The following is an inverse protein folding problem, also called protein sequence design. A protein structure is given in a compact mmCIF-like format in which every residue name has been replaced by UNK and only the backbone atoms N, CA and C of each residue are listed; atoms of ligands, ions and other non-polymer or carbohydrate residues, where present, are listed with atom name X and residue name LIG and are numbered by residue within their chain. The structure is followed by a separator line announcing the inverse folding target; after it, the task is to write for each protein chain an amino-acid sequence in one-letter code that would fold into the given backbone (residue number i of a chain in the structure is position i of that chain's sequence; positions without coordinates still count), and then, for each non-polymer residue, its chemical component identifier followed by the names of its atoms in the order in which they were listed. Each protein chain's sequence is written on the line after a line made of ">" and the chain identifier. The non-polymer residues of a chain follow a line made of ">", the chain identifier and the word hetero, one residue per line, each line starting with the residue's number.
data_IF_263461514192
#
_entry.id   IF_263461514192
#
_cell.length_a   1.000
_cell.length_b   1.000
_cell.length_c   1.000
_cell.angle_alpha   90.00
_cell.angle_beta   90.00
_cell.angle_gamma   90.00
#
_symmetry.space_group_name_H-M   'P 1'
#
loop_
_entity.id
_entity.type
_entity.pdbx_description
1 polymer ?
#
# COMPACT_ATOMS: atom_id res chain seq x y z
N UNK A 1 -32.51 -24.48 18.18
CA UNK A 1 -31.22 -24.40 17.35
C UNK A 1 -31.72 -24.11 15.95
N UNK A 2 -31.34 -22.11 16.00
CA UNK A 2 -31.53 -22.05 14.46
C UNK A 2 -29.95 -22.10 13.96
N UNK A 3 -29.93 -22.42 12.37
CA UNK A 3 -28.54 -22.42 11.90
C UNK A 3 -28.89 -21.01 11.11
N UNK A 4 -28.05 -19.97 11.68
CA UNK A 4 -27.64 -18.89 11.12
C UNK A 4 -26.95 -18.81 10.17
N UNK A 5 -27.75 -18.84 9.11
CA UNK A 5 -26.76 -18.44 7.30
C UNK A 5 -25.77 -17.78 7.80
N UNK A 6 -24.54 -18.02 7.95
CA UNK A 6 -23.13 -17.34 8.30
C UNK A 6 -23.39 -16.60 6.60
N UNK A 7 -23.37 -15.56 6.19
CA UNK A 7 -22.87 -14.99 4.69
C UNK A 7 -21.58 -15.45 4.44
N UNK A 8 -21.11 -16.15 3.06
CA UNK A 8 -19.71 -15.99 3.90
C UNK A 8 -18.75 -14.88 3.51
N UNK A 9 -18.28 -15.20 4.62
CA UNK A 9 -17.03 -14.00 4.77
C UNK A 9 -16.16 -13.64 3.54
N UNK A 10 -16.24 -12.38 2.87
CA UNK A 10 -15.57 -12.39 1.13
C UNK A 10 -14.07 -12.36 1.64
N UNK A 11 -13.70 -13.21 0.68
CA UNK A 11 -11.76 -13.18 1.14
C UNK A 11 -11.53 -12.60 -0.06
N UNK A 12 -10.32 -11.88 0.13
CA UNK A 12 -9.66 -10.92 -0.74
C UNK A 12 -8.55 -11.25 -1.07
N UNK A 13 -7.62 -12.18 0.02
CA UNK A 13 -6.78 -12.52 -0.13
C UNK A 13 -6.03 -13.20 0.50
N UNK A 14 -5.02 -14.58 0.14
CA UNK A 14 -4.74 -15.77 0.80
C UNK A 14 -4.29 -15.28 2.63
N UNK A 15 -5.00 -16.26 3.45
CA UNK A 15 -4.39 -16.43 4.96
C UNK A 15 -2.69 -16.46 4.40
N UNK A 16 -1.71 -15.97 5.30
CA UNK A 16 -0.53 -15.71 5.33
C UNK A 16 -0.38 -16.49 6.94
N UNK A 17 -0.08 -18.18 6.21
CA UNK A 17 0.12 -18.77 7.65
C UNK A 17 1.67 -18.58 8.08
N UNK A 18 2.49 -17.84 7.98
CA UNK A 18 3.57 -17.19 8.40
C UNK A 18 3.33 -16.04 9.18
N UNK A 19 2.43 -15.65 8.82
CA UNK A 19 2.21 -14.05 9.25
C UNK A 19 1.89 -14.17 11.04
N UNK A 20 2.65 -12.71 11.58
CA UNK A 20 2.41 -12.79 13.24
C UNK A 20 0.88 -12.34 12.96
N UNK A 21 0.49 -13.09 14.76
CA UNK A 21 -0.92 -13.07 15.08
C UNK A 21 -0.31 -11.36 16.23
N UNK A 22 -1.13 -10.09 16.34
CA UNK A 22 -1.27 -9.27 17.34
C UNK A 22 -2.74 -9.67 18.27
N UNK A 23 -2.41 -10.66 19.57
CA UNK A 23 -3.17 -11.67 19.91
C UNK A 23 -3.69 -10.73 21.18
N UNK A 24 -3.39 -9.75 21.70
CA UNK A 24 -4.00 -8.70 22.31
C UNK A 24 -5.16 -7.95 21.49
N UNK A 25 -4.59 -7.94 20.48
CA UNK A 25 -6.21 -6.95 19.57
C UNK A 25 -6.74 -8.31 18.73
N UNK A 26 -6.99 -9.91 18.49
CA UNK A 26 -7.51 -10.33 18.25
C UNK A 26 -8.97 -10.84 19.53
N UNK A 27 -8.16 -10.49 20.54
CA UNK A 27 -8.98 -11.25 22.08
C UNK A 27 -10.26 -9.62 22.24
N UNK A 28 -9.43 -8.72 21.58
CA UNK A 28 -10.16 -7.36 22.32
C UNK A 28 -11.32 -7.34 21.07
N UNK A 29 -11.09 -7.54 19.84
CA UNK A 29 -12.22 -7.71 19.14
C UNK A 29 -13.28 -8.82 19.24
N UNK A 30 -12.51 -10.09 19.55
CA UNK A 30 -13.86 -11.21 19.68
C UNK A 30 -14.35 -10.58 21.31
N UNK A 31 -13.77 -9.53 22.35
CA UNK A 31 -14.73 -9.28 23.44
C UNK A 31 -15.78 -8.00 22.88
N UNK A 32 -14.81 -6.89 22.15
CA UNK A 32 -15.68 -6.22 21.41
C UNK A 32 -16.84 -6.55 20.30
N UNK A 33 -17.13 -7.70 19.44
CA UNK A 33 -17.93 -8.17 18.74
C UNK A 33 -18.81 -9.00 19.82
N UNK A 34 -18.34 -9.77 21.08
CA UNK A 34 -19.67 -10.00 21.87
C UNK A 34 -20.44 -9.31 22.91
N UNK A 35 -19.96 -8.30 22.92
CA UNK A 35 -20.67 -7.03 23.40
C UNK A 35 -21.72 -6.68 22.92
N UNK A 36 -20.73 -6.24 21.38
CA UNK A 36 -22.06 -5.95 20.09
C UNK A 36 -23.11 -6.89 20.14
N UNK A 37 -23.05 -7.76 20.09
CA UNK A 37 -24.18 -9.01 19.76
C UNK A 37 -25.01 -9.03 21.72
N UNK A 38 -24.58 -8.73 22.25
CA UNK A 38 -25.56 -8.83 23.74
C UNK A 38 -25.97 -7.29 23.93
N UNK A 39 -25.79 -6.43 23.20
CA UNK A 39 -26.18 -4.82 22.99
C UNK A 39 -25.48 -3.82 24.29
N UNK A 40 -24.52 -4.63 24.47
CA UNK A 40 -23.69 -3.39 25.67
C UNK A 40 -22.34 -2.74 25.00
N UNK A 41 -21.48 -2.58 25.72
CA UNK A 41 -20.85 -0.71 25.24
C UNK A 41 -19.46 -1.88 24.58
N UNK A 42 -18.96 -1.63 23.25
CA UNK A 42 -17.87 -2.18 22.83
C UNK A 42 -16.58 -1.21 23.17
N UNK A 43 -16.68 0.02 22.93
CA UNK A 43 -15.77 1.51 23.42
C UNK A 43 -14.40 0.62 23.58
N UNK A 44 -14.60 0.33 24.98
CA UNK A 44 -13.49 -0.04 25.93
C UNK A 44 -12.21 -1.10 24.78
N UNK A 45 -12.97 -1.83 24.11
CA UNK A 45 -12.34 -3.13 23.92
C UNK A 45 -11.50 -3.10 22.63
N UNK A 46 -12.39 -1.86 21.78
CA UNK A 46 -12.02 -1.57 20.49
C UNK A 46 -10.84 -0.25 21.16
N UNK A 47 -10.76 0.37 21.92
CA UNK A 47 -9.86 0.92 22.35
C UNK A 47 -8.31 0.25 22.18
N UNK A 48 -8.57 -0.90 23.46
CA UNK A 48 -7.34 -1.66 23.74
C UNK A 48 -7.12 -2.68 22.11
N UNK A 49 -7.83 -2.74 20.99
CA UNK A 49 -7.16 -2.81 19.84
C UNK A 49 -6.67 -2.21 19.06
N UNK A 50 -7.11 -1.43 19.15
CA UNK A 50 -6.61 -0.06 18.29
C UNK A 50 -4.61 0.25 18.90
N UNK A 51 -4.51 0.36 20.03
CA UNK A 51 -3.48 0.25 20.94
C UNK A 51 -2.53 -0.85 20.56
N UNK A 52 -3.08 -1.94 20.79
CA UNK A 52 -2.46 -3.47 20.01
C UNK A 52 -1.60 -3.00 18.67
N UNK A 53 -2.57 -2.86 18.05
CA UNK A 53 -2.21 -2.83 16.44
C UNK A 53 -1.13 -1.57 16.03
N UNK A 54 -1.60 -0.64 16.54
CA UNK A 54 -0.72 0.73 16.75
C UNK A 54 1.02 0.20 16.99
N UNK A 55 1.05 -0.49 18.59
CA UNK A 55 2.42 -0.97 18.82
C UNK A 55 2.59 -1.61 18.05
N UNK A 56 2.31 -2.72 17.50
CA UNK A 56 2.70 -3.56 16.30
C UNK A 56 2.99 -2.57 15.11
N UNK A 57 2.63 -1.98 14.55
CA UNK A 57 2.78 -0.95 13.69
C UNK A 57 1.94 -1.22 12.70
N UNK A 58 0.44 -1.87 12.73
CA UNK A 58 -0.42 -2.21 12.04
C UNK A 58 -1.03 -1.86 11.31
N UNK A 59 -0.63 0.31 10.95
CA UNK A 59 -1.20 1.06 11.00
C UNK A 59 -2.99 1.29 10.21
N UNK A 60 -2.80 0.38 8.72
CA UNK A 60 -3.99 0.65 8.25
C UNK A 60 -5.39 0.03 8.88
N UNK A 61 -5.00 -0.67 9.57
CA UNK A 61 -5.77 -1.64 10.52
C UNK A 61 -6.08 -1.28 11.72
N UNK A 62 -5.20 -0.19 12.43
CA UNK A 62 -5.50 0.75 13.24
C UNK A 62 -6.35 2.26 13.22
N UNK A 63 -6.09 2.53 11.95
CA UNK A 63 -7.17 3.52 11.71
C UNK A 63 -8.60 3.05 11.06
N UNK A 64 -8.63 1.62 11.13
CA UNK A 64 -10.46 1.08 10.96
C UNK A 64 -10.56 0.78 12.28
N UNK A 65 -9.61 0.25 13.04
CA UNK A 65 -9.95 0.33 14.60
C UNK A 65 -10.97 1.62 15.42
N UNK A 66 -10.42 2.96 14.96
CA UNK A 66 -10.78 3.82 15.26
C UNK A 66 -11.77 4.32 14.87
N UNK A 67 -11.87 4.19 13.03
CA UNK A 67 -13.06 4.57 12.92
C UNK A 67 -14.27 3.41 13.82
N UNK A 68 -13.78 2.56 14.22
CA UNK A 68 -15.37 1.78 14.63
C UNK A 68 -15.39 2.03 16.27
N UNK A 69 -14.29 2.50 17.19
CA UNK A 69 -14.08 3.23 17.69
C UNK A 69 -15.18 4.76 18.23
N UNK A 70 -15.08 5.03 16.96
CA UNK A 70 -15.80 6.45 16.59
C UNK A 70 -17.59 6.27 16.90
N UNK A 71 -17.82 5.22 15.94
CA UNK A 71 -19.11 5.05 16.06
C UNK A 71 -19.72 3.97 16.99
N UNK A 72 -18.64 3.17 17.98
CA UNK A 72 -19.35 2.59 18.41
C UNK A 72 -20.41 3.01 19.57
N UNK A 73 -20.39 4.24 20.05
CA UNK A 73 -21.94 4.74 20.57
C UNK A 73 -22.90 4.92 19.95
N UNK A 74 -22.66 5.19 18.68
CA UNK A 74 -23.88 5.23 17.93
C UNK A 74 -24.46 4.16 17.40
N UNK A 75 -23.78 2.98 17.41
CA UNK A 75 -23.93 1.73 17.45
C UNK A 75 -24.33 1.23 18.99
N UNK A 76 -24.03 1.32 19.61
CA UNK A 76 -25.04 0.99 20.82
C UNK A 76 -25.89 1.86 21.61
N UNK A 77 -26.26 3.15 21.14
CA UNK A 77 -27.17 3.96 21.39
C UNK A 77 -28.77 3.84 21.54
N UNK A 78 -29.31 4.52 21.32
CA UNK A 78 -31.06 4.18 21.78
C UNK A 78 -31.37 3.63 20.01
N UNK A 79 -32.53 2.93 20.32
CA UNK A 79 -33.27 2.26 19.18
C UNK A 79 -33.15 3.01 17.85
N UNK A 80 -33.36 4.00 18.10
CA UNK A 80 -34.04 5.11 16.60
C UNK A 80 -32.54 5.62 15.99
N UNK A 81 -31.64 5.97 17.15
CA UNK A 81 -30.05 6.45 16.95
C UNK A 81 -29.79 5.29 16.00
N UNK A 82 -29.86 3.90 16.96
CA UNK A 82 -28.51 3.00 16.36
C UNK A 82 -29.13 1.87 15.02
N UNK A 83 -30.26 2.29 14.81
CA UNK A 83 -31.51 1.93 13.58
C UNK A 83 -30.53 1.56 12.32
N UNK A 84 -29.55 2.74 11.88
CA UNK A 84 -28.86 2.79 10.71
C UNK A 84 -27.39 2.57 10.67
N UNK A 85 -27.01 2.79 11.96
CA UNK A 85 -25.08 2.80 12.54
C UNK A 85 -25.24 0.96 12.93
N UNK A 86 -25.96 0.60 13.46
CA UNK A 86 -26.12 -0.94 13.72
C UNK A 86 -25.21 -1.85 12.92
N UNK A 87 -26.23 -2.15 11.34
CA UNK A 87 -26.02 -2.97 10.48
C UNK A 87 -24.54 -2.99 9.87
N UNK A 88 -24.06 -1.58 9.93
CA UNK A 88 -22.90 -1.22 8.94
C UNK A 88 -21.89 -1.34 10.34
N UNK A 89 -22.09 -1.13 11.39
CA UNK A 89 -20.70 -1.53 12.57
C UNK A 89 -20.86 -3.09 12.44
N UNK A 90 -21.64 -3.72 12.75
CA UNK A 90 -21.47 -5.32 12.56
C UNK A 90 -21.16 -6.28 11.49
N UNK A 91 -21.24 -5.49 10.24
CA UNK A 91 -20.51 -6.06 9.22
C UNK A 91 -19.15 -5.44 8.83
N UNK A 92 -19.04 -4.52 9.63
CA UNK A 92 -17.57 -4.00 9.24
C UNK A 92 -16.40 -4.61 10.65
N UNK A 93 -17.23 -4.92 11.88
CA UNK A 93 -16.36 -5.53 12.72
C UNK A 93 -15.81 -7.09 12.51
N UNK A 94 -17.74 -7.75 11.86
CA UNK A 94 -17.27 -9.16 11.81
C UNK A 94 -15.84 -9.14 10.58
N UNK A 95 -16.22 -8.44 9.55
CA UNK A 95 -15.30 -8.96 8.29
C UNK A 95 -13.89 -8.36 8.62
N UNK A 96 -13.52 -7.58 9.00
CA UNK A 96 -12.13 -6.78 9.94
C UNK A 96 -11.80 -8.05 11.08
N UNK A 97 -12.54 -8.30 11.83
CA UNK A 97 -12.05 -9.52 12.43
C UNK A 97 -11.15 -10.66 11.66
N UNK A 98 -12.23 -11.29 11.11
CA UNK A 98 -12.17 -12.09 9.64
C UNK A 98 -10.65 -12.13 9.02
N UNK A 99 -10.34 -10.48 8.33
CA UNK A 99 -8.99 -9.99 7.91
C UNK A 99 -8.05 -10.06 8.85
N UNK A 100 -8.31 -9.94 10.26
CA UNK A 100 -7.51 -9.94 11.21
C UNK A 100 -6.43 -11.23 11.32
N UNK A 101 -7.45 -12.45 11.76
CA UNK A 101 -7.43 -13.75 11.82
C UNK A 101 -6.89 -14.04 10.85
N UNK A 102 -6.44 -13.64 9.41
CA UNK A 102 -5.74 -14.62 8.38
C UNK A 102 -4.58 -13.51 8.37
N UNK A 103 -3.93 -12.93 9.44
CA UNK A 103 -2.69 -12.41 9.74
C UNK A 103 -1.65 -11.89 8.35
N UNK A 104 -2.60 -10.92 7.16
CA UNK A 104 -2.02 -10.83 6.27
C UNK A 104 -1.70 -9.55 6.45
N UNK A 105 -0.84 -8.12 6.27
CA UNK A 105 -1.01 -6.99 6.72
C UNK A 105 -1.18 -6.00 5.08
N UNK A 106 -1.49 -6.63 3.88
CA UNK A 106 -1.47 -6.56 2.92
C UNK A 106 -2.69 -6.38 2.74
N UNK A 107 -3.52 -7.51 3.08
CA UNK A 107 -4.77 -7.48 3.16
C UNK A 107 -5.58 -6.34 3.73
N UNK A 108 -5.30 -6.24 4.67
CA UNK A 108 -5.38 -4.72 6.13
C UNK A 108 -5.40 -3.32 5.39
N UNK A 109 -4.11 -3.41 4.16
CA UNK A 109 -4.08 -2.01 3.93
C UNK A 109 -4.91 -2.09 2.37
N UNK A 110 -4.97 -3.08 1.76
CA UNK A 110 -5.78 -3.07 0.44
C UNK A 110 -6.75 -3.67 -0.18
N UNK A 111 -7.24 -4.32 0.92
CA UNK A 111 -8.61 -4.92 0.82
C UNK A 111 -9.99 -4.32 0.25
N UNK A 112 -10.72 -4.34 -0.74
CA UNK A 112 -11.45 -3.22 -1.07
C UNK A 112 -12.84 -3.68 -0.25
N UNK A 113 -12.72 -4.82 0.54
CA UNK A 113 -14.00 -5.01 1.16
C UNK A 113 -13.76 -4.36 2.35
N UNK A 114 -12.41 -4.21 3.12
CA UNK A 114 -12.44 -3.29 4.20
C UNK A 114 -12.51 -2.08 3.92
N UNK A 115 -11.84 -1.34 2.93
CA UNK A 115 -11.89 0.13 2.31
C UNK A 115 -13.61 0.34 2.39
N UNK A 116 -14.25 -0.33 1.37
CA UNK A 116 -15.69 -0.41 1.66
C UNK A 116 -16.78 -0.26 3.11
N UNK A 117 -16.61 -1.50 4.05
CA UNK A 117 -16.46 -0.67 5.28
C UNK A 117 -16.17 0.70 5.88
N UNK A 118 -14.49 0.63 5.94
CA UNK A 118 -14.13 2.16 6.35
C UNK A 118 -14.80 3.48 5.72
N UNK A 119 -14.86 3.44 4.52
CA UNK A 119 -15.81 4.30 4.00
C UNK A 119 -17.02 4.31 4.55
N UNK A 120 -17.99 3.45 4.62
CA UNK A 120 -18.81 3.34 5.14
C UNK A 120 -19.07 4.08 6.66
N UNK A 121 -18.48 3.27 7.54
CA UNK A 121 -18.01 3.71 8.77
C UNK A 121 -18.41 5.24 8.40
N UNK A 122 -17.10 5.64 7.70
CA UNK A 122 -16.65 7.24 8.10
C UNK A 122 -18.20 8.02 7.83
N UNK A 123 -18.97 7.65 6.60
CA UNK A 123 -19.91 8.56 6.03
C UNK A 123 -20.89 8.13 7.49
N UNK A 124 -21.21 7.83 8.51
CA UNK A 124 -21.51 7.54 9.44
C UNK A 124 -21.29 8.59 10.46
N UNK A 125 -19.97 8.60 10.55
CA UNK A 125 -19.57 9.86 11.25
C UNK A 125 -19.36 11.13 11.10
N UNK A 126 -19.73 11.42 9.48
CA UNK A 126 -19.20 13.01 8.64
C UNK A 126 -20.72 13.79 8.73
N UNK A 127 -21.16 14.88 9.41
CA UNK A 127 -22.31 15.82 9.30
C UNK A 127 -22.02 15.60 7.44
N UNK A 128 -22.72 15.60 6.45
CA UNK A 128 -22.74 15.85 5.14
C UNK A 128 -21.82 17.45 4.93
N UNK A 129 -20.72 17.03 4.49
CA UNK A 129 -19.60 18.19 4.44
C UNK A 129 -19.38 18.06 2.58
N UNK A 130 -19.72 18.91 1.63
CA UNK A 130 -19.00 18.16 0.33
C UNK A 130 -17.57 18.35 0.02
N UNK A 131 -16.97 16.98 -0.57
CA UNK A 131 -15.80 17.36 -0.45
C UNK A 131 -14.72 16.97 1.15
N UNK A 132 -15.47 15.91 2.12
CA UNK A 132 -14.42 15.60 3.28
C UNK A 132 -15.08 13.72 2.76
N UNK A 133 -14.88 13.28 1.62
CA UNK A 133 -14.72 11.82 1.63
C UNK A 133 -13.26 10.98 1.50
N UNK A 134 -13.57 10.17 2.23
CA UNK A 134 -12.11 9.08 2.36
C UNK A 134 -12.49 8.94 1.31
N UNK A 135 -10.45 8.44 0.87
CA UNK A 135 -9.98 7.98 -0.40
C UNK A 135 -9.81 6.90 0.29
N UNK A 136 -9.35 5.79 -1.55
CA UNK A 136 -9.04 4.50 -0.71
C UNK A 136 -7.03 4.25 -0.23
N UNK A 137 -6.71 5.34 -1.56
CA UNK A 137 -4.64 5.89 -0.65
C UNK A 137 -4.60 6.22 1.10
N UNK A 138 -5.75 6.39 0.94
CA UNK A 138 -5.42 6.98 2.56
C UNK A 138 -5.32 5.55 3.92
N UNK A 139 -6.08 4.69 3.13
CA UNK A 139 -5.60 3.75 3.99
C UNK A 139 -4.79 3.00 3.90
N UNK A 140 -4.34 2.18 2.35
CA UNK A 140 -3.70 1.65 1.25
C UNK A 140 -2.14 2.16 1.79
N UNK A 141 -1.80 3.47 1.63
CA UNK A 141 -0.94 3.79 2.01
C UNK A 141 -0.57 4.73 3.14
N UNK A 142 -1.28 4.37 3.95
CA UNK A 142 -0.99 4.93 5.29
C UNK A 142 0.50 4.97 5.77
N UNK A 143 0.70 5.93 6.48
CA UNK A 143 2.39 6.62 6.74
C UNK A 143 3.46 6.39 5.78
N UNK A 144 2.76 5.81 4.51
CA UNK A 144 4.11 5.83 3.47
C UNK A 144 4.01 7.22 2.71
N UNK A 145 5.77 7.40 2.66
CA UNK A 145 6.03 8.46 1.86
C UNK A 145 6.21 8.36 0.60
N UNK A 146 5.24 9.47 -0.25
CA UNK A 146 5.09 9.46 -1.86
C UNK A 146 6.07 10.94 -2.27
N UNK A 147 7.03 9.99 -3.47
CA UNK A 147 7.88 11.30 -3.95
C UNK A 147 7.09 12.13 -5.00
N UNK A 148 7.25 13.40 -4.82
CA UNK A 148 6.73 13.99 -6.44
C UNK A 148 7.21 13.28 -7.34
N UNK A 149 5.96 13.42 -8.21
CA UNK A 149 5.78 13.22 -9.55
C UNK A 149 5.94 14.16 -10.42
N UNK A 150 7.01 13.95 -11.61
CA UNK A 150 7.31 14.87 -12.47
C UNK A 150 5.80 15.27 -13.62
N UNK A 151 5.75 16.14 -14.39
CA UNK A 151 4.95 15.88 -15.93
C UNK A 151 5.94 16.62 -17.00
N UNK A 152 6.33 15.49 -17.50
CA UNK A 152 7.34 16.14 -18.43
C UNK A 152 6.67 17.08 -19.55
N UNK A 153 7.71 17.60 -19.66
CA UNK A 153 7.30 18.86 -20.52
C UNK A 153 7.74 18.64 -22.09
N UNK A 154 6.37 19.48 -22.40
CA UNK A 154 6.53 18.83 -24.13
C UNK A 154 5.70 20.39 -24.37
N UNK A 155 5.70 20.18 -25.99
CA UNK A 155 4.83 21.35 -26.75
C UNK A 155 3.61 20.97 -26.78
N UNK A 156 3.03 22.55 -26.80
CA UNK A 156 1.87 22.41 -26.25
C UNK A 156 0.88 21.87 -27.64
N UNK A 157 1.78 22.13 -29.08
CA UNK A 157 1.11 21.25 -30.43
C UNK A 157 1.00 20.13 -29.70
N UNK A 158 1.60 19.26 -29.02
CA UNK A 158 1.12 17.76 -29.01
C UNK A 158 0.66 17.57 -27.94
N UNK A 159 0.85 18.66 -26.61
CA UNK A 159 -0.37 18.35 -25.59
C UNK A 159 -1.70 18.54 -26.34
N UNK A 160 -2.22 19.69 -26.96
CA UNK A 160 -3.06 19.56 -27.55
C UNK A 160 -3.87 18.63 -27.86
N UNK A 161 -2.57 18.16 -29.00
CA UNK A 161 -3.19 16.48 -29.68
C UNK A 161 -3.14 15.40 -29.10
N UNK A 162 -2.65 15.45 -28.15
CA UNK A 162 -2.77 14.15 -27.78
C UNK A 162 -4.06 14.10 -26.39
N UNK A 163 -3.94 14.93 -25.59
CA UNK A 163 -5.21 15.75 -25.24
C UNK A 163 -6.50 15.73 -26.04
N UNK A 164 -6.56 16.16 -27.52
CA UNK A 164 -7.96 16.11 -28.14
C UNK A 164 -8.09 14.16 -28.56
N UNK A 165 -6.81 13.54 -28.66
CA UNK A 165 -7.05 11.75 -28.91
C UNK A 165 -7.70 11.13 -27.37
N UNK A 166 -6.86 11.54 -26.45
CA UNK A 166 -7.15 11.22 -24.87
C UNK A 166 -8.90 11.28 -25.11
N UNK A 167 -9.70 12.66 -24.72
CA UNK A 167 -11.02 12.30 -24.79
C UNK A 167 -11.72 11.95 -25.74
N UNK A 168 -11.13 11.93 -26.78
CA UNK A 168 -12.49 11.10 -28.01
C UNK A 168 -12.28 9.40 -27.05
N UNK A 169 -11.00 9.37 -26.62
CA UNK A 169 -10.78 7.84 -26.29
C UNK A 169 -11.95 7.34 -24.98
N UNK A 170 -11.71 8.61 -24.22
CA UNK A 170 -12.29 8.76 -22.89
C UNK A 170 -13.69 8.08 -22.69
N UNK A 171 -14.54 8.62 -23.95
CA UNK A 171 -15.60 8.93 -23.56
C UNK A 171 -16.58 7.52 -23.98
N UNK A 172 -16.36 6.62 -25.04
CA UNK A 172 -16.22 4.64 -24.88
C UNK A 172 -16.50 4.09 -23.53
N UNK A 173 -15.21 4.68 -22.49
CA UNK A 173 -14.97 3.59 -21.54
C UNK A 173 -15.77 4.34 -20.38
N UNK A 174 -16.11 5.82 -20.38
CA UNK A 174 -16.87 6.18 -19.09
C UNK A 174 -18.53 5.93 -19.61
N UNK A 175 -18.59 5.33 -20.78
CA UNK A 175 -20.46 4.83 -21.39
C UNK A 175 -20.27 3.25 -21.04
N UNK A 176 -19.04 2.26 -20.71
CA UNK A 176 -19.49 0.96 -20.82
C UNK A 176 -20.13 1.13 -19.40
N UNK A 177 -20.98 -0.07 -19.97
CA UNK A 177 -21.72 -0.93 -19.09
C UNK A 177 -21.02 -2.19 -18.96
N UNK A 178 -20.85 -2.68 -17.71
CA UNK A 178 -20.06 -3.55 -17.42
C UNK A 178 -20.52 -5.26 -17.84
N UNK A 179 -21.71 -5.35 -17.74
CA UNK A 179 -22.69 -6.28 -17.78
C UNK A 179 -23.45 -6.82 -18.63
N UNK A 180 -24.37 -5.42 -19.58
CA UNK A 180 -25.12 -5.53 -20.37
C UNK A 180 -24.70 -4.69 -21.96
N UNK A 181 -23.63 -5.21 -22.15
CA UNK A 181 -23.00 -4.81 -23.94
C UNK A 181 -23.20 -5.26 -24.31
N UNK A 182 -23.00 -5.20 -25.97
CA UNK A 182 -23.07 -6.23 -27.37
C UNK A 182 -21.74 -6.10 -27.36
N UNK A 183 -21.63 -7.01 -27.95
CA UNK A 183 -20.10 -8.04 -28.33
C UNK A 183 -19.46 -6.47 -29.22
N UNK A 184 -20.37 -5.90 -30.07
CA UNK A 184 -19.24 -4.58 -30.54
C UNK A 184 -18.85 -3.68 -29.23
N UNK A 185 -20.36 -3.37 -28.59
CA UNK A 185 -19.66 -2.05 -27.25
C UNK A 185 -18.66 -2.40 -26.83
N UNK A 186 -18.36 -3.76 -26.67
CA UNK A 186 -17.08 -4.42 -25.71
C UNK A 186 -15.86 -4.21 -26.78
N UNK A 187 -16.25 -4.54 -28.36
CA UNK A 187 -14.40 -4.27 -29.05
C UNK A 187 -14.53 -2.93 -29.05
N UNK A 188 -15.25 -1.90 -29.19
CA UNK A 188 -15.34 -0.02 -29.57
C UNK A 188 -14.82 -0.35 -27.87
N UNK A 189 -14.94 -0.33 -27.02
CA UNK A 189 -14.20 -0.10 -25.30
C UNK A 189 -12.89 -0.50 -25.54
N UNK A 190 -12.71 -1.77 -25.82
CA UNK A 190 -11.19 -1.94 -25.71
C UNK A 190 -10.43 -1.30 -27.06
N UNK A 191 -10.73 -1.26 -27.69
CA UNK A 191 -9.82 -0.21 -28.58
C UNK A 191 -9.78 1.02 -28.52
N UNK A 192 -10.80 2.06 -27.88
CA UNK A 192 -10.37 2.84 -26.63
C UNK A 192 -9.78 3.20 -25.47
N UNK A 193 -9.68 1.80 -25.03
CA UNK A 193 -8.57 1.24 -23.52
C UNK A 193 -6.85 1.44 -24.64
N UNK A 194 -6.91 0.95 -25.62
CA UNK A 194 -6.10 0.69 -26.53
C UNK A 194 -5.39 2.14 -26.98
N UNK A 195 -6.34 3.01 -27.32
CA UNK A 195 -6.21 4.10 -27.62
C UNK A 195 -5.32 4.64 -26.54
N UNK A 196 -5.75 5.19 -25.54
CA UNK A 196 -5.53 5.28 -23.84
C UNK A 196 -4.03 4.97 -23.69
N UNK A 197 -3.83 3.71 -23.81
CA UNK A 197 -2.60 2.91 -23.60
C UNK A 197 -1.52 3.66 -24.25
N UNK A 198 -1.82 3.74 -25.33
CA UNK A 198 -0.98 4.64 -26.41
C UNK A 198 -0.14 5.95 -26.34
N UNK A 199 -1.57 6.80 -25.94
CA UNK A 199 -1.94 8.06 -25.00
C UNK A 199 -0.68 8.07 -24.17
N UNK A 200 -1.00 7.16 -23.44
CA UNK A 200 0.25 7.52 -22.23
C UNK A 200 1.69 6.87 -22.65
N UNK A 201 2.02 6.00 -22.88
CA UNK A 201 3.06 6.08 -23.28
C UNK A 201 3.65 6.96 -23.78
N UNK A 202 3.05 7.73 -25.27
CA UNK A 202 3.01 9.09 -26.16
C UNK A 202 3.72 10.19 -24.95
N UNK A 203 3.10 10.30 -23.69
CA UNK A 203 3.58 11.29 -22.72
C UNK A 203 4.41 10.98 -21.58
N UNK A 204 4.89 9.67 -21.90
CA UNK A 204 5.74 8.90 -20.50
C UNK A 204 7.17 9.52 -21.01
N UNK A 205 7.81 10.71 -20.01
CA UNK A 205 9.28 10.92 -20.25
C UNK A 205 10.07 10.24 -20.14
N UNK A 206 11.20 10.01 -20.00
CA UNK A 206 12.70 9.36 -19.02
C UNK A 206 12.79 9.16 -17.77
N UNK A 207 11.88 10.14 -16.59
CA UNK A 207 12.58 10.64 -15.48
C UNK A 207 11.21 9.24 -14.69
N UNK A 208 11.85 8.48 -13.92
CA UNK A 208 11.42 7.40 -12.84
C UNK A 208 10.56 7.75 -12.57
N UNK A 209 10.23 9.24 -11.96
CA UNK A 209 9.18 9.89 -10.82
C UNK A 209 8.33 10.61 -11.91
N UNK A 210 8.37 10.40 -13.28
CA UNK A 210 7.25 10.62 -14.04
C UNK A 210 5.94 10.03 -13.85
N UNK A 211 4.83 11.32 -13.95
CA UNK A 211 3.37 10.64 -13.46
C UNK A 211 2.94 9.28 -14.46
N UNK A 212 2.81 9.59 -16.05
CA UNK A 212 2.69 9.51 -17.13
C UNK A 212 3.01 8.29 -17.20
N UNK A 213 4.79 7.78 -16.86
CA UNK A 213 5.39 6.75 -16.49
C UNK A 213 3.89 5.49 -15.52
N UNK A 214 3.91 6.25 -14.25
CA UNK A 214 2.37 5.53 -13.00
C UNK A 214 1.66 5.29 -13.80
N UNK A 215 0.66 6.16 -14.72
CA UNK A 215 -0.63 6.30 -15.38
C UNK A 215 -0.23 4.89 -16.26
N UNK A 216 0.54 5.09 -16.87
CA UNK A 216 0.75 3.36 -17.98
C UNK A 216 0.69 2.50 -17.40
N UNK A 217 2.02 2.57 -16.24
CA UNK A 217 1.95 0.79 -15.31
C UNK A 217 0.26 0.45 -14.87
N UNK A 218 -0.08 1.19 -13.87
CA UNK A 218 -1.95 1.49 -13.33
C UNK A 218 -3.17 0.58 -14.40
N UNK A 219 -2.71 1.91 -15.60
CA UNK A 219 -3.65 1.61 -16.78
C UNK A 219 -3.60 -0.14 -17.29
N UNK A 220 -2.14 -0.12 -17.56
CA UNK A 220 -2.08 -2.02 -17.77
C UNK A 220 -1.98 -3.03 -16.88
N UNK A 221 -2.04 -2.64 -15.67
CA UNK A 221 -2.10 -3.44 -14.53
C UNK A 221 -4.19 -3.28 -14.15
N UNK A 222 -4.44 -2.65 -14.02
CA UNK A 222 -6.62 -2.75 -14.68
C UNK A 222 -6.78 -3.28 -15.92
N UNK A 223 -6.14 -3.33 -16.91
CA UNK A 223 -6.42 -3.91 -18.12
C UNK A 223 -6.30 -5.79 -17.45
N UNK A 224 -4.78 -6.07 -17.64
CA UNK A 224 -4.80 -7.14 -17.32
C UNK A 224 -5.14 -8.49 -16.13
N UNK A 225 -5.84 -7.38 -15.24
CA UNK A 225 -6.90 -8.10 -14.16
C UNK A 225 -8.33 -7.72 -14.40
N UNK A 226 -8.76 -6.97 -15.92
CA UNK A 226 -9.97 -6.74 -15.81
C UNK A 226 -11.07 -5.87 -15.38
N UNK A 227 -9.94 -5.02 -14.40
CA UNK A 227 -10.69 -4.14 -13.45
C UNK A 227 -10.79 -3.21 -14.55
N UNK A 228 -10.39 -2.47 -15.68
CA UNK A 228 -10.59 -1.29 -16.87
C UNK A 228 -11.59 -0.85 -16.97
N UNK A 229 -12.97 -2.12 -16.88
CA UNK A 229 -14.39 -1.91 -17.52
C UNK A 229 -15.18 -2.02 -16.50
N UNK A 230 -14.64 -2.53 -15.53
CA UNK A 230 -15.98 -3.12 -14.17
C UNK A 230 -16.00 -2.16 -13.10
N UNK A 231 -14.65 -1.65 -12.99
CA UNK A 231 -14.50 -0.69 -11.72
C UNK A 231 -15.01 0.74 -11.59
N UNK A 232 -15.75 1.29 -10.90
CA UNK A 232 -15.46 2.51 -10.46
C UNK A 232 -14.57 3.06 -10.43
N UNK A 233 -13.76 2.93 -9.76
CA UNK A 233 -12.06 3.29 -9.33
C UNK A 233 -11.42 3.14 -10.45
N UNK A 234 -11.57 2.46 -11.64
CA UNK A 234 -10.27 2.61 -12.79
C UNK A 234 -11.31 4.10 -14.02
N UNK A 235 -12.58 3.49 -13.61
CA UNK A 235 -13.30 4.72 -14.54
C UNK A 235 -12.89 6.52 -13.97
N UNK A 236 -12.85 6.31 -12.65
CA UNK A 236 -12.27 7.48 -11.95
C UNK A 236 -10.87 8.09 -12.20
N UNK A 237 -10.08 6.67 -12.08
CA UNK A 237 -8.83 6.94 -12.66
C UNK A 237 -8.58 7.72 -13.89
N UNK A 238 -9.06 6.61 -14.95
CA UNK A 238 -9.44 8.01 -16.41
C UNK A 238 -9.78 8.94 -16.38
N UNK A 239 -10.52 9.63 -15.78
CA UNK A 239 -11.21 10.92 -15.79
C UNK A 239 -10.67 12.09 -14.82
N UNK A 240 -9.66 11.26 -13.55
CA UNK A 240 -8.61 12.02 -13.26
C UNK A 240 -7.70 12.53 -13.95
N UNK A 241 -6.73 11.42 -15.09
CA UNK A 241 -6.11 11.57 -15.75
C UNK A 241 -6.08 12.66 -17.13
N UNK A 242 -7.75 12.92 -17.36
CA UNK A 242 -8.29 13.61 -18.05
C UNK A 242 -7.95 15.15 -17.49
N UNK A 243 -7.86 15.06 -16.54
CA UNK A 243 -7.62 16.61 -15.77
C UNK A 243 -6.46 16.57 -15.51
N UNK A 244 -5.76 15.91 -15.05
CA UNK A 244 -4.10 16.01 -15.01
C UNK A 244 -3.39 16.63 -16.33
N UNK A 245 -4.18 15.73 -17.29
CA UNK A 245 -3.36 16.35 -18.58
C UNK A 245 -4.20 17.70 -19.23
N UNK A 246 -5.73 18.58 -18.63
CA UNK A 246 -5.38 19.70 -18.92
C UNK A 246 -4.55 20.74 -17.93
N UNK A 247 -3.82 20.12 -16.36
CA UNK A 247 -3.43 20.96 -15.72
C UNK A 247 -1.79 21.05 -16.25
N UNK A 248 -1.41 20.01 -16.94
CA UNK A 248 -0.51 19.49 -18.17
C UNK A 248 -0.20 20.28 -18.91
N UNK A 249 -0.90 20.71 -20.04
CA UNK A 249 -1.75 21.66 -21.22
C UNK A 249 -1.65 23.12 -20.54
N UNK A 250 -1.85 23.09 -19.51
CA UNK A 250 -1.66 24.79 -18.06
C UNK A 250 -0.47 24.82 -18.24
N UNK A 251 0.58 24.07 -18.62
CA UNK A 251 2.35 24.20 -17.85
C UNK A 251 2.12 24.23 -16.42
N UNK A 252 1.75 23.42 -15.90
CA UNK A 252 1.90 22.47 -14.65
C UNK A 252 3.14 21.32 -14.37
N UNK A 253 3.90 21.52 -13.78
CA UNK A 253 5.09 20.62 -14.15
C UNK A 253 5.09 19.59 -12.79
N UNK A 254 3.71 19.93 -12.25
CA UNK A 254 4.15 18.56 -10.86
C UNK A 254 2.41 18.50 -10.79
N UNK A 255 2.38 16.67 -11.19
CA UNK A 255 0.79 16.28 -10.76
C UNK A 255 0.52 16.20 -9.29
N UNK A 256 -0.59 16.38 -8.97
CA UNK A 256 -1.06 16.75 -7.74
C UNK A 256 -0.84 15.13 -6.98
N UNK A 257 -0.58 15.78 -5.92
CA UNK A 257 0.01 14.65 -4.70
C UNK A 257 -1.20 13.58 -4.21
N UNK A 258 -2.37 13.86 -4.28
CA UNK A 258 -3.80 13.26 -4.09
C UNK A 258 -3.80 12.43 -5.52
N UNK A 259 -3.45 13.08 -6.50
CA UNK A 259 -3.55 11.94 -7.86
C UNK A 259 -2.84 10.95 -7.50
N UNK A 260 -1.15 11.06 -7.58
CA UNK A 260 -0.53 10.00 -7.42
C UNK A 260 -0.67 8.97 -6.74
N UNK A 261 -1.03 9.91 -5.06
CA UNK A 261 -1.48 8.60 -4.37
C UNK A 261 -2.72 7.89 -4.95
N UNK A 262 -3.43 8.10 -5.30
CA UNK A 262 -4.93 7.58 -5.61
C UNK A 262 -4.10 6.00 -7.18
N UNK A 263 -3.08 6.91 -7.93
CA UNK A 263 -3.01 5.74 -9.35
C UNK A 263 -2.09 4.91 -8.20
N UNK A 264 -1.38 5.32 -7.28
CA UNK A 264 -0.40 4.13 -6.81
C UNK A 264 -0.96 3.19 -5.70
N UNK A 265 -1.93 3.98 -5.31
CA UNK A 265 -2.89 2.65 -4.33
C UNK A 265 -3.67 2.31 -5.20
N UNK A 266 -3.87 2.33 -6.44
CA UNK A 266 -4.53 1.38 -7.53
C UNK A 266 -4.10 0.63 -7.77
N UNK A 267 -2.39 0.84 -8.31
CA UNK A 267 -1.67 -0.02 -9.25
C UNK A 267 -1.25 -1.07 -7.88
N UNK A 268 -0.82 -0.83 -6.46
CA UNK A 268 -0.35 -1.62 -5.78
C UNK A 268 -1.73 -2.47 -5.73
N UNK A 269 -2.62 -2.74 -5.12
CA UNK A 269 -4.07 -3.08 -4.83
C UNK A 269 -3.18 -4.47 -5.02
N UNK A 270 -3.54 -4.89 -6.37
CA UNK A 270 -4.09 -5.96 -7.19
C UNK A 270 -2.41 -6.75 -6.73
N UNK A 271 -1.46 -6.19 -6.85
CA UNK A 271 -0.20 -6.64 -6.59
C UNK A 271 -0.06 -7.07 -5.24
N UNK A 272 -0.43 -6.17 -4.71
CA UNK A 272 -0.50 -6.33 -3.09
C UNK A 272 -1.16 -8.04 -2.45
N UNK A 273 -2.68 -8.05 -2.97
CA UNK A 273 -3.37 -8.79 -2.19
C UNK A 273 -2.84 -10.17 -3.48
N UNK A 274 -2.74 -10.45 -4.50
CA UNK A 274 -2.24 -11.40 -5.30
C UNK A 274 -1.06 -11.83 -6.23
N UNK A 275 -0.08 -10.89 -5.75
CA UNK A 275 0.98 -10.90 -5.84
C UNK A 275 1.66 -10.88 -7.07
N UNK A 276 2.88 -10.72 -8.28
CA UNK A 276 3.49 -10.19 -9.17
C UNK A 276 3.93 -12.00 -9.97
N UNK A 277 3.74 -11.86 -10.98
CA UNK A 277 4.40 -12.98 -12.20
C UNK A 277 5.85 -12.23 -12.92
N UNK A 278 6.18 -13.32 -13.43
CA UNK A 278 7.36 -12.66 -14.55
C UNK A 278 7.04 -11.20 -15.06
N UNK A 279 6.18 -11.55 -15.89
CA UNK A 279 5.90 -10.73 -16.89
C UNK A 279 5.16 -9.25 -16.51
N UNK A 280 5.07 -8.99 -15.26
CA UNK A 280 4.76 -7.99 -14.20
C UNK A 280 6.01 -7.05 -13.90
N UNK A 281 7.03 -7.87 -14.21
CA UNK A 281 8.03 -7.19 -13.77
C UNK A 281 8.25 -5.63 -13.79
N UNK A 282 7.77 -4.99 -15.27
CA UNK A 282 7.49 -3.37 -15.19
C UNK A 282 7.17 -2.58 -14.26
N UNK A 283 5.69 -3.39 -14.03
CA UNK A 283 5.09 -2.35 -12.82
C UNK A 283 5.64 -3.02 -11.82
N UNK A 284 6.47 -3.74 -11.45
CA UNK A 284 7.32 -4.15 -9.92
C UNK A 284 8.25 -2.71 -9.82
N UNK A 285 8.96 -3.06 -11.30
CA UNK A 285 9.89 -1.98 -10.87
C UNK A 285 9.38 -0.33 -10.44
N UNK A 286 8.15 0.26 -11.15
CA UNK A 286 7.28 1.33 -10.71
C UNK A 286 6.66 1.76 -9.32
N UNK A 287 6.47 -0.14 -8.86
CA UNK A 287 6.42 0.32 -7.22
C UNK A 287 7.56 0.37 -6.70
N UNK A 288 8.46 0.05 -7.12
CA UNK A 288 9.65 -0.08 -6.09
C UNK A 288 9.98 1.33 -6.16
N UNK A 289 9.97 2.09 -7.53
CA UNK A 289 10.24 3.49 -7.46
C UNK A 289 9.66 4.01 -6.47
N UNK A 290 8.54 3.64 -6.21
CA UNK A 290 7.71 4.50 -4.87
C UNK A 290 7.76 3.80 -3.57
N UNK A 291 8.78 2.83 -3.51
CA UNK A 291 8.65 2.68 -2.30
C UNK A 291 7.31 1.20 -1.37
N UNK A 292 6.66 0.35 -2.36
CA UNK A 292 6.12 -0.60 -2.27
C UNK A 292 6.60 -2.04 -2.92
N UNK A 293 6.57 -3.17 -2.01
CA UNK A 293 6.62 -4.08 -2.31
C UNK A 293 6.02 -4.95 -2.63
N UNK A 294 6.41 -5.98 -3.53
CA UNK A 294 5.31 -7.06 -4.06
C UNK A 294 5.49 -8.24 -3.46
N UNK A 295 4.51 -9.66 -3.69
CA UNK A 295 5.36 -11.17 -3.50
C UNK A 295 5.67 -11.37 -5.38
N UNK A 296 6.46 -12.42 -5.37
CA UNK A 296 6.72 -12.23 -6.70
C UNK A 296 6.03 -14.39 -6.68
N UNK A 297 4.84 -14.53 -6.22
CA UNK A 297 3.41 -15.46 -6.21
C UNK A 297 2.30 -14.85 -6.74
N UNK A 298 1.75 -15.81 -7.70
CA UNK A 298 0.32 -15.22 -8.10
C UNK A 298 -0.58 -16.03 -7.17
N UNK A 299 -1.59 -15.43 -6.45
CA UNK A 299 -2.60 -16.31 -5.59
C UNK A 299 -3.39 -16.70 -6.73
N UNK A 300 -4.79 -17.27 -6.94
CA UNK A 300 -5.52 -17.94 -7.57
C UNK A 300 -5.12 -18.55 -8.98
N UNK A 301 -3.53 -19.13 -8.80
CA UNK A 301 -3.57 -20.32 -9.62
C UNK A 301 -3.32 -21.65 -8.88
N UNK A 302 -3.46 -22.85 -9.63
CA UNK A 302 -3.80 -23.95 -8.83
C UNK A 302 -2.40 -24.30 -8.24
N UNK A 303 -1.20 -24.38 -9.10
CA UNK A 303 0.23 -24.60 -8.97
C UNK A 303 1.04 -23.68 -7.48
N UNK A 304 0.03 -22.57 -7.73
CA UNK A 304 1.02 -21.09 -6.92
C UNK A 304 -0.23 -21.84 -5.17
N UNK A 305 -1.57 -22.10 -5.76
CA UNK A 305 -1.82 -21.98 -4.37
C UNK A 305 -1.70 -23.77 -3.46
N UNK A 306 -1.14 -24.86 -4.24
CA UNK A 306 -1.23 -26.28 -3.65
C UNK A 306 0.34 -25.61 -3.12
N UNK A 307 1.39 -24.43 -3.91
CA UNK A 307 2.54 -24.30 -2.94
C UNK A 307 2.59 -23.43 -1.42
N UNK A 308 1.77 -22.57 -1.87
CA UNK A 308 0.75 -21.96 -0.73
C UNK A 308 0.51 -22.95 0.59
N UNK A 309 -0.75 -23.82 -0.14
CA UNK A 309 -1.10 -25.00 0.95
C UNK A 309 -0.08 -25.83 1.67
N UNK A 310 0.51 -26.17 0.54
CA UNK A 310 1.97 -27.28 1.51
C UNK A 310 2.76 -26.88 2.18
N UNK A 311 3.46 -25.15 2.45
CA UNK A 311 4.04 -24.40 3.23
C UNK A 311 3.16 -24.19 4.54
N UNK A 312 1.54 -23.94 3.85
CA UNK A 312 1.10 -23.75 5.38
C UNK A 312 0.85 -24.82 6.08
N UNK A 313 0.35 -26.24 5.65
CA UNK A 313 0.55 -27.33 6.37
C UNK A 313 1.77 -27.50 7.11
N UNK A 314 3.21 -27.25 6.55
CA UNK A 314 4.89 -27.38 6.68
C UNK A 314 4.57 -26.36 7.74
N UNK A 315 3.97 -25.10 8.51
CA UNK A 315 3.90 -24.07 8.85
C UNK A 315 3.50 -24.59 10.43
N UNK A 316 2.43 -25.34 9.75
CA UNK A 316 1.02 -25.49 11.43
C UNK A 316 1.56 -27.07 11.93
N UNK A 317 2.43 -27.79 11.36
CA UNK A 317 2.99 -28.87 11.89
C UNK A 317 3.84 -29.08 13.13
N UNK A 318 4.09 -28.21 13.78
CA UNK A 318 4.36 -28.22 15.13
C UNK A 318 4.49 -26.84 15.89
N UNK A 319 3.36 -26.07 16.42
CA UNK A 319 3.40 -24.32 16.70
C UNK A 319 4.33 -23.89 17.29
N UNK A 320 5.68 -23.93 17.30
CA UNK A 320 6.29 -23.33 18.06
C UNK A 320 5.94 -21.91 17.96
N UNK A 321 5.54 -21.35 18.55
CA UNK A 321 5.50 -19.46 18.36
C UNK A 321 6.40 -19.04 19.54
N UNK A 322 6.99 -17.66 19.07
CA UNK A 322 7.40 -17.12 19.79
C UNK A 322 6.98 -15.41 19.89
N UNK A 323 6.77 -14.96 21.33
CA UNK A 323 6.38 -13.55 21.55
C UNK A 323 7.68 -12.56 21.40
N UNK A 324 7.44 -11.78 20.89
CA UNK A 324 7.78 -10.31 20.36
C UNK A 324 6.81 -9.05 20.43
N UNK A 325 6.76 -9.15 22.59
CA UNK A 325 6.02 -8.10 22.75
C UNK A 325 4.50 -8.44 22.36
N UNK A 326 3.74 -7.73 21.53
CA UNK A 326 2.45 -7.96 21.39
C UNK A 326 2.12 -8.84 19.91
N UNK A 327 3.26 -8.88 19.29
CA UNK A 327 3.39 -10.28 18.17
C UNK A 327 3.95 -11.13 18.54
N UNK A 328 2.83 -12.43 18.01
CA UNK A 328 3.49 -13.72 18.56
C UNK A 328 3.81 -14.22 16.75
N UNK A 329 4.76 -14.97 16.83
CA UNK A 329 5.03 -15.10 15.33
C UNK A 329 5.34 -16.70 15.00
N UNK A 330 5.67 -17.55 13.86
CA UNK A 330 6.22 -18.55 13.76
C UNK A 330 7.83 -18.69 14.11
N UNK A 331 8.32 -19.64 15.11
CA UNK A 331 9.64 -19.66 15.54
C UNK A 331 10.63 -19.67 13.84
N UNK A 332 9.86 -20.67 13.34
CA UNK A 332 10.84 -21.19 11.90
C UNK A 332 11.00 -19.70 11.14
N UNK A 333 9.76 -19.07 10.79
CA UNK A 333 9.96 -18.33 10.18
C UNK A 333 10.41 -16.49 10.47
N UNK A 334 10.68 -17.00 11.92
CA UNK A 334 11.34 -16.01 12.85
C UNK A 334 12.83 -15.77 12.73
N UNK A 335 12.88 -17.37 12.84
CA UNK A 335 14.87 -17.53 12.35
C UNK A 335 15.46 -17.19 10.71
N UNK A 336 14.59 -17.44 10.07
CA UNK A 336 14.56 -17.17 8.39
C UNK A 336 14.17 -15.77 8.42
N UNK A 337 13.74 -14.58 9.31
CA UNK A 337 13.87 -13.05 8.92
C UNK A 337 15.10 -13.05 9.46
N UNK A 338 15.58 -13.42 10.88
CA UNK A 338 16.47 -13.24 11.40
C UNK A 338 18.00 -13.11 10.62
N UNK A 339 18.04 -14.25 9.79
CA UNK A 339 19.21 -14.69 8.61
C UNK A 339 18.96 -13.02 7.56
N UNK A 340 17.80 -13.24 6.92
CA UNK A 340 17.61 -12.16 5.88
C UNK A 340 18.22 -10.57 6.55
N UNK A 341 17.42 -10.34 7.35
CA UNK A 341 17.70 -8.64 8.44
C UNK A 341 18.88 -8.82 8.67
N UNK A 342 20.17 -10.08 9.04
CA UNK A 342 21.54 -9.70 9.46
C UNK A 342 22.18 -9.44 7.75
N UNK A 343 21.91 -10.23 7.29
CA UNK A 343 22.12 -9.91 5.65
C UNK A 343 22.17 -8.66 4.91
N UNK A 344 20.92 -8.24 5.29
CA UNK A 344 20.49 -6.86 4.76
C UNK A 344 21.03 -5.45 5.43
N UNK A 345 21.11 -5.41 6.55
CA UNK A 345 21.72 -4.60 7.54
C UNK A 345 23.23 -4.68 7.38
N UNK A 346 24.06 -5.65 7.26
CA UNK A 346 25.32 -5.58 6.76
C UNK A 346 25.58 -5.25 5.54
N UNK A 347 24.50 -4.84 4.21
CA UNK A 347 24.81 -4.53 3.10
C UNK A 347 24.42 -2.72 3.41
N UNK A 348 23.53 -2.39 4.28
CA UNK A 348 23.24 -1.35 4.61
C UNK A 348 23.92 -0.01 5.11
N UNK A 349 24.90 -1.30 6.02
CA UNK A 349 25.68 -0.35 6.74
C UNK A 349 26.74 -0.55 5.71
N UNK A 350 27.15 -0.99 4.79
CA UNK A 350 28.30 -0.99 4.02
C UNK A 350 28.26 0.20 2.79
N UNK A 351 27.10 0.00 2.60
CA UNK A 351 26.76 1.21 1.33
C UNK A 351 26.24 2.81 2.03
N UNK A 352 26.03 3.46 3.49
CA UNK A 352 25.88 3.91 3.80
C UNK A 352 27.30 4.80 3.95
N UNK A 353 28.04 4.02 4.42
CA UNK A 353 29.35 4.79 4.84
C UNK A 353 30.33 4.85 3.40
N UNK A 354 29.72 3.82 2.45
CA UNK A 354 30.71 4.82 1.10
C UNK A 354 29.73 5.97 0.46
N UNK A 355 28.49 5.87 0.81
CA UNK A 355 27.78 7.20 0.57
C UNK A 355 28.32 8.52 1.00
N UNK A 356 28.97 8.33 2.09
CA UNK A 356 29.69 9.86 2.58
C UNK A 356 30.95 9.93 1.50
N UNK A 357 31.22 9.73 0.57
CA UNK A 357 32.19 10.13 -0.06
C UNK A 357 31.23 10.45 -1.48
N UNK A 358 31.11 11.52 -1.20
CA UNK A 358 29.81 11.44 -2.52
C UNK A 358 30.76 11.48 -4.41
N UNK A 359 31.98 12.01 -4.47
CA UNK A 359 32.59 11.65 -5.16
C UNK A 359 33.21 10.08 -5.95
N UNK A 360 32.84 9.29 -5.23
CA UNK A 360 33.08 7.85 -5.70
C UNK A 360 31.84 7.45 -5.86
N UNK A 361 30.29 7.80 -5.30
CA UNK A 361 29.09 7.67 -4.78
C UNK A 361 28.35 6.81 -6.48
N UNK A 362 28.47 5.39 -6.20
CA UNK A 362 28.58 4.30 -7.40
C UNK A 362 26.73 4.58 -7.48
N UNK A 363 25.94 5.31 -8.69
CA UNK A 363 24.63 4.92 -8.60
C UNK A 363 23.67 3.45 -8.41
N UNK A 364 24.97 2.37 -8.94
CA UNK A 364 24.30 0.62 -8.92
C UNK A 364 24.58 0.42 -7.40
N UNK A 365 25.57 0.75 -6.51
CA UNK A 365 25.42 0.55 -5.05
C UNK A 365 24.09 1.05 -4.39
N UNK A 366 24.01 2.34 -4.99
CA UNK A 366 22.54 2.64 -4.31
C UNK A 366 21.62 2.24 -4.54
N UNK A 367 21.70 1.01 -5.82
CA UNK A 367 20.63 0.56 -5.95
C UNK A 367 20.47 -0.52 -5.11
N UNK A 368 21.69 -1.31 -5.17
CA UNK A 368 21.88 -2.48 -4.12
C UNK A 368 21.66 -2.41 -3.13
N UNK A 369 21.43 -0.96 -2.27
CA UNK A 369 20.93 -0.15 -0.80
C UNK A 369 19.71 -0.55 -1.31
N UNK A 370 18.99 -0.24 -2.04
CA UNK A 370 17.50 -0.06 -1.97
C UNK A 370 17.08 -1.93 -1.85
N UNK A 371 17.60 -2.55 -3.17
CA UNK A 371 17.30 -3.76 -2.87
C UNK A 371 17.52 -4.24 -1.24
N UNK A 372 18.09 -4.24 -1.11
CA UNK A 372 18.44 -4.79 0.44
C UNK A 372 17.26 -4.59 1.40
N UNK A 373 17.25 -3.41 1.40
CA UNK A 373 16.03 -2.64 2.06
C UNK A 373 14.48 -2.98 1.92
N UNK A 374 14.52 -3.19 0.58
CA UNK A 374 13.19 -3.73 0.47
C UNK A 374 13.21 -5.14 0.62
N UNK A 375 13.83 -6.19 0.46
CA UNK A 375 14.11 -7.70 0.97
C UNK A 375 14.28 -7.48 2.58
N UNK A 376 14.27 -6.58 3.28
CA UNK A 376 14.29 -6.87 4.74
C UNK A 376 12.79 -6.07 4.90
N UNK A 377 12.20 -5.26 4.30
CA UNK A 377 10.85 -4.31 4.34
C UNK A 377 9.58 -5.42 3.92
N UNK A 378 9.98 -6.74 2.78
CA UNK A 378 9.01 -7.72 2.89
C UNK A 378 8.86 -8.74 3.09
N UNK A 379 10.27 -8.87 4.21
CA UNK A 379 10.61 -10.13 4.71
C UNK A 379 9.50 -9.80 6.50
N UNK A 380 9.77 -8.34 6.53
CA UNK A 380 9.01 -8.24 7.85
C UNK A 380 7.49 -7.67 7.91
N UNK A 381 7.11 -7.69 6.51
CA UNK A 381 5.72 -7.56 6.13
C UNK A 381 5.57 -8.88 6.31
N UNK A 382 5.85 -9.76 5.80
CA UNK A 382 5.33 -11.07 5.62
C UNK A 382 4.84 -11.80 7.32
N UNK A 383 6.46 -11.44 7.94
CA UNK A 383 6.09 -12.08 9.48
C UNK A 383 5.35 -11.35 10.64
N UNK A 384 4.74 -9.91 9.89
CA UNK A 384 3.56 -9.01 10.85
C UNK A 384 4.58 -8.03 11.34
N UNK A 385 6.00 -7.68 11.27
CA UNK A 385 6.49 -6.08 12.17
C UNK A 385 5.99 -4.97 11.02
N UNK A 386 4.97 -4.14 11.15
CA UNK A 386 4.56 -3.13 10.40
C UNK A 386 5.56 -2.20 10.61
N UNK A 387 6.21 -1.92 11.97
CA UNK A 387 7.21 -0.64 11.91
C UNK A 387 8.36 -0.58 11.29
N UNK A 388 8.80 -1.76 11.16
CA UNK A 388 10.64 -2.36 10.73
C UNK A 388 10.22 -2.42 9.20
N UNK A 389 8.91 -3.27 8.48
CA UNK A 389 8.30 -3.41 6.75
C UNK A 389 8.27 -1.94 6.64
N UNK A 390 7.35 -0.47 7.07
CA UNK A 390 7.47 0.62 6.66
C UNK A 390 8.74 1.77 6.42
N UNK A 391 9.68 1.38 7.75
CA UNK A 391 10.79 2.05 8.06
C UNK A 391 11.87 1.45 6.74
N UNK A 392 11.76 0.33 6.61
CA UNK A 392 12.86 -0.45 5.41
C UNK A 392 12.60 0.07 4.43
N UNK A 393 10.84 -0.13 3.60
CA UNK A 393 10.68 0.30 2.64
C UNK A 393 10.84 2.05 2.35
N UNK A 394 10.69 2.64 3.30
CA UNK A 394 10.85 4.11 3.26
C UNK A 394 12.81 4.09 3.04
N UNK A 395 13.53 3.67 3.79
CA UNK A 395 14.62 3.58 3.46
C UNK A 395 15.29 3.28 1.99
N UNK A 396 14.13 2.16 1.61
CA UNK A 396 14.68 1.71 0.15
C UNK A 396 14.70 2.63 -1.10
N UNK A 397 13.15 3.27 -0.11
CA UNK A 397 12.63 4.44 -1.56
C UNK A 397 13.66 5.33 -1.84
N UNK A 398 14.62 6.11 -0.41
CA UNK A 398 15.00 7.43 -0.33
C UNK A 398 16.40 6.41 -1.23
N UNK A 399 16.73 5.46 -0.99
CA UNK A 399 18.31 4.98 -1.89
C UNK A 399 18.25 4.92 -3.45
N UNK A 400 17.09 4.59 -3.97
CA UNK A 400 16.74 4.53 -5.32
C UNK A 400 16.48 5.49 -5.70
N UNK A 401 15.75 6.70 -5.11
CA UNK A 401 16.04 8.29 -5.35
C UNK A 401 17.03 8.70 -5.35
N UNK A 402 18.45 8.33 -4.68
CA UNK A 402 19.71 8.44 -4.70
C UNK A 402 20.68 7.85 -5.95
N UNK A 403 20.14 6.86 -6.29
CA UNK A 403 20.62 6.08 -7.52
C UNK A 403 19.71 6.65 -8.38
N UNK A 404 18.66 7.05 -8.66
CA UNK A 404 18.24 7.90 -10.04
C UNK A 404 18.74 9.25 -10.04
N UNK A 405 18.96 10.31 -8.80
CA UNK A 405 19.61 10.65 -9.04
C UNK A 405 20.95 11.08 -9.55
N UNK A 406 21.68 9.76 -8.97
CA UNK A 406 23.48 9.98 -9.77
C UNK A 406 23.25 9.00 -11.05
N UNK A 407 22.45 8.82 -11.54
CA UNK A 407 22.49 8.23 -12.96
C UNK A 407 21.53 9.39 -14.43
N UNK A 408 21.06 10.34 -13.03
CA UNK A 408 20.48 11.58 -14.21
C UNK A 408 21.36 11.66 -15.18
N UNK A 409 21.21 12.00 -16.62
CA UNK A 409 21.88 12.84 -17.54
C UNK A 409 21.60 14.61 -17.50
N UNK A 410 22.68 15.29 -18.04
CA UNK A 410 21.88 16.46 -17.99
C UNK A 410 20.52 16.71 -18.05
N UNK A 411 20.21 16.37 -19.35
CA UNK A 411 18.75 16.03 -19.86
C UNK A 411 17.26 16.03 -18.93
N UNK A 412 17.99 14.75 -18.28
CA UNK A 412 17.07 14.38 -16.69
C UNK A 412 17.25 14.75 -16.20
N UNK A 413 18.24 15.52 -15.36
CA UNK A 413 18.70 16.93 -14.24
C UNK A 413 17.69 17.73 -14.19
N UNK A 414 17.89 18.60 -15.50
CA UNK A 414 17.00 19.67 -15.83
C UNK A 414 15.73 19.22 -15.12
N UNK A 415 15.03 18.34 -15.49
CA UNK A 415 13.62 17.98 -15.08
C UNK A 415 13.78 17.54 -13.34
N UNK A 416 14.54 17.34 -13.04
CA UNK A 416 14.98 16.48 -11.12
C UNK A 416 14.06 17.88 -10.58
N UNK A 417 12.87 17.46 -10.25
CA UNK A 417 12.35 18.93 -9.52
C UNK A 417 12.35 18.81 -7.65
N UNK A 418 12.95 17.55 -7.17
CA UNK A 418 13.61 17.10 -5.84
C UNK A 418 14.96 16.31 -6.03
N UNK A 419 15.90 16.96 -5.21
CA UNK A 419 17.52 16.50 -4.97
C UNK A 419 17.28 15.32 -4.06
N UNK A 420 18.19 14.36 -4.67
CA UNK A 420 18.40 13.28 -3.52
C UNK A 420 18.29 13.27 -2.16
N UNK A 421 17.96 12.38 -1.32
CA UNK A 421 18.27 12.22 -0.30
C UNK A 421 19.78 12.30 0.23
N UNK A 422 19.62 13.29 1.29
CA UNK A 422 20.99 13.85 2.19
C UNK A 422 21.52 12.05 2.32
N UNK A 423 22.93 11.96 3.00
CA UNK A 423 23.39 10.83 2.88
C UNK A 423 23.48 10.48 4.75
N UNK A 424 23.67 11.96 5.39
CA UNK A 424 23.16 11.28 6.94
C UNK A 424 21.64 11.40 7.44
N UNK A 425 21.19 11.05 6.39
CA UNK A 425 19.37 10.75 6.67
C UNK A 425 18.97 9.59 6.62
N UNK A 426 19.90 9.05 5.79
CA UNK A 426 19.74 7.43 5.10
C UNK A 426 20.74 6.33 6.25
N UNK A 427 21.46 6.76 6.87
CA UNK A 427 22.45 6.38 7.88
C UNK A 427 22.04 6.42 9.26
N UNK A 428 21.09 7.56 9.40
CA UNK A 428 20.45 7.72 10.28
C UNK A 428 19.51 6.83 10.63
N UNK A 429 18.36 6.39 9.21
CA UNK A 429 17.45 5.71 9.28
C UNK A 429 18.02 4.17 8.84
N UNK A 430 19.07 3.23 8.60
CA UNK A 430 20.00 2.76 8.80
C UNK A 430 20.52 2.41 10.13
N UNK A 431 20.75 3.25 10.91
CA UNK A 431 20.73 2.65 12.44
C UNK A 431 19.49 2.58 13.42
N UNK A 432 18.42 3.22 12.72
CA UNK A 432 17.09 2.89 13.30
C UNK A 432 16.91 1.85 13.49
N UNK A 433 16.86 1.71 12.17
CA UNK A 433 16.48 0.10 11.60
C UNK A 433 16.99 -1.01 11.77
N UNK A 434 18.49 -0.85 12.41
CA UNK A 434 19.43 -1.97 13.08
C UNK A 434 18.80 -1.88 14.54
N UNK A 435 18.98 -0.79 14.79
CA UNK A 435 18.67 -0.96 16.71
C UNK A 435 17.43 -1.58 16.69
N UNK A 436 16.22 -1.19 15.76
CA UNK A 436 14.98 -1.97 15.78
C UNK A 436 15.47 -3.55 15.82
N UNK A 437 15.75 -3.80 15.00
CA UNK A 437 16.14 -5.41 14.72
C UNK A 437 16.57 -5.95 15.97
N UNK A 438 17.52 -5.50 16.71
CA UNK A 438 18.70 -5.83 17.58
C UNK A 438 17.35 -5.92 18.86
N UNK A 439 16.50 -5.14 19.19
CA UNK A 439 15.53 -5.10 20.05
C UNK A 439 14.56 -6.67 19.41
N UNK A 440 13.87 -6.94 18.60
CA UNK A 440 13.86 -7.73 17.86
C UNK A 440 14.57 -9.05 17.85
N UNK A 441 15.76 -9.00 17.52
CA UNK A 441 16.57 -10.02 18.06
C UNK A 441 16.04 -10.93 19.52
N UNK A 442 16.28 -9.54 20.25
CA UNK A 442 16.19 -9.58 21.87
C UNK A 442 14.80 -10.25 22.30
N UNK A 443 13.82 -10.63 21.86
CA UNK A 443 12.52 -10.40 22.00
C UNK A 443 11.88 -9.33 22.10
N UNK A 444 12.17 -8.19 22.31
CA UNK A 444 11.55 -6.97 22.90
C UNK A 444 10.62 -6.68 21.52
N UNK A 445 9.47 -6.69 21.92
CA UNK A 445 8.80 -6.03 20.51
C UNK A 445 8.97 -5.07 20.37
N UNK A 446 7.85 -4.91 18.82
CA UNK A 446 8.78 -3.90 17.54
C UNK A 446 7.80 -2.39 17.63
N UNK A 447 8.23 -2.08 19.00
CA UNK A 447 7.79 -0.91 19.30
C UNK A 447 8.69 0.51 18.58
N UNK A 448 7.22 1.36 18.18
CA UNK A 448 7.46 2.53 17.08
C UNK A 448 8.26 3.36 17.75
N UNK A 449 8.99 3.29 18.68
CA UNK A 449 10.07 4.01 19.61
C UNK A 449 10.12 5.76 18.94
N UNK A 450 10.57 6.13 19.96
CA UNK A 450 10.73 7.85 19.19
C UNK A 450 11.54 8.09 18.15
N UNK A 451 12.65 7.24 18.49
CA UNK A 451 13.49 7.30 17.61
C UNK A 451 13.35 6.90 16.20
N UNK A 452 12.32 5.54 16.05
CA UNK A 452 12.13 4.99 14.61
C UNK A 452 11.22 5.62 14.01
N UNK A 453 10.56 6.39 14.70
CA UNK A 453 9.23 7.70 14.14
C UNK A 453 10.17 8.81 13.82
N UNK A 454 10.85 9.45 14.66
CA UNK A 454 12.34 10.80 13.70
C UNK A 454 12.56 10.43 13.15
N UNK A 455 12.99 8.78 12.88
CA UNK A 455 14.23 8.74 11.88
C UNK A 455 12.87 8.61 10.41
N UNK A 456 11.79 7.83 10.41
CA UNK A 456 10.81 7.72 9.79
C UNK A 456 10.43 8.93 8.94
N UNK A 457 10.36 9.87 10.17
CA UNK A 457 9.95 11.65 9.43
C UNK A 457 10.80 12.43 9.49
N UNK A 458 12.10 12.06 9.52
CA UNK A 458 13.30 12.63 8.52
C UNK A 458 13.28 11.81 7.16
N UNK A 459 13.26 10.65 7.00
CA UNK A 459 13.03 10.58 5.71
C UNK A 459 11.66 10.70 5.12
N UNK A 460 10.88 10.86 5.63
CA UNK A 460 9.61 11.56 4.70
C UNK A 460 9.77 12.82 4.14
N UNK A 461 10.64 13.72 5.04
CA UNK A 461 10.62 15.01 4.61
C UNK A 461 11.94 14.93 3.80
N UNK A 462 12.74 14.22 3.25
CA UNK A 462 13.69 14.06 2.78
C UNK A 462 13.05 13.01 1.09
N UNK A 463 12.17 12.66 1.35
CA UNK A 463 11.76 12.04 0.12
C UNK A 463 10.91 13.21 -0.66
N UNK A 464 9.91 13.77 0.12
CA UNK A 464 9.01 14.60 -0.39
C UNK A 464 9.65 15.96 -0.65
N UNK A 465 10.25 16.26 -0.15
CA UNK A 465 10.97 17.76 0.11
C UNK A 465 12.75 17.68 -0.57
N UNK A 466 13.25 16.82 -0.58
CA UNK A 466 14.38 16.50 -0.90
C UNK A 466 15.59 17.07 0.02
N UNK A 467 16.78 17.27 -0.07
CA UNK A 467 17.99 17.55 0.74
C UNK A 467 18.35 18.96 0.80
N UNK A 468 17.60 19.99 1.81
CA UNK A 468 17.72 21.20 1.77
C UNK A 468 19.57 21.65 1.51
#
# INVERSE_FOLDING_TARGET
>A
MTLRSAAPVSIDALPNPRGGAVRPAELALAEASLAFEQRDESGAALLRASHALRTAGWLSAQRFTDALVRLSPLASGEPAEAESARPVFGAALRDFRAALERHNLRELSCSPTLFNHYRELCAQLIEPTPGSAVAFEDLALCARPVPPASLHAQSADQLAHLRARYERALLPVLRSQADTGSAVALAVTNAALDELDAVFTELAGPDPYDFWRLARACAKALRARGHAIRDIEARRFYARCNLALADHARGIERAPRSLVRATLALLWRDYALFGAAAQDADQVEVLHDYGLTVDWHVAGTQSSEALWEAGALEAQSLPHTRDLGVLSVNANAYEDFLQTADASIEALAAHARAADQPEKADPSEALQAGDAAYRLGSAACALGLGHVALLADSLGLAWRRRAHAGVATPAVRAHVMVGAPPADTLEQAAEALRASLHKVAAGVGPAGGSFTQAALAALTRAIEQGGA
#
